data_IF_880907599239
#
_entry.id   IF_880907599239
#
_cell.length_a   1.000
_cell.length_b   1.000
_cell.length_c   1.000
_cell.angle_alpha   90.00
_cell.angle_beta   90.00
_cell.angle_gamma   90.00
#
_symmetry.space_group_name_H-M   'P 1'
#
loop_
_entity.id
_entity.type
_entity.pdbx_description
1 polymer ?
#
# COMPACT_ATOMS: atom_id res chain seq x y z
N UNK A 1 21.27 45.09 18.63
CA UNK A 1 20.18 44.74 17.43
C UNK A 1 21.06 43.88 16.79
N UNK A 2 20.22 42.73 16.91
CA UNK A 2 20.30 41.24 16.68
C UNK A 2 20.03 41.12 15.12
N UNK A 3 21.21 41.06 14.32
CA UNK A 3 21.43 40.56 13.04
C UNK A 3 20.59 39.49 13.02
N UNK A 4 19.47 39.58 12.02
CA UNK A 4 18.31 38.72 11.76
C UNK A 4 19.37 37.67 10.78
N UNK A 5 19.24 36.71 11.09
CA UNK A 5 20.37 35.25 10.57
C UNK A 5 19.46 34.69 8.92
N UNK A 6 20.01 35.36 7.64
CA UNK A 6 19.37 35.33 6.40
C UNK A 6 19.08 33.69 6.26
N UNK A 7 19.72 33.29 7.07
CA UNK A 7 19.68 31.71 6.52
C UNK A 7 18.16 31.03 7.33
N UNK A 8 18.40 31.48 8.65
CA UNK A 8 16.95 31.06 9.68
C UNK A 8 15.45 31.53 8.77
N UNK A 9 15.45 32.99 8.16
CA UNK A 9 13.96 33.28 7.97
C UNK A 9 13.95 31.91 6.30
N UNK A 10 15.30 31.37 5.55
CA UNK A 10 15.22 30.52 4.82
C UNK A 10 14.62 29.08 5.29
N UNK A 11 15.19 28.42 6.20
CA UNK A 11 14.99 27.24 6.76
C UNK A 11 13.61 27.33 6.87
N UNK A 12 13.08 28.55 7.30
CA UNK A 12 11.36 28.49 7.97
C UNK A 12 10.68 28.47 6.57
N UNK A 13 11.14 28.74 5.59
CA UNK A 13 10.64 28.74 4.12
C UNK A 13 10.64 27.16 3.67
N UNK A 14 11.18 26.67 3.94
CA UNK A 14 11.99 25.24 3.23
C UNK A 14 10.57 23.89 4.17
N UNK A 15 11.00 24.48 5.40
CA UNK A 15 10.09 23.59 6.52
C UNK A 15 8.75 23.98 5.95
N UNK A 16 7.94 24.92 5.78
CA UNK A 16 6.58 25.53 5.43
C UNK A 16 6.26 24.29 4.13
N UNK A 17 6.95 24.66 3.14
CA UNK A 17 7.05 24.16 1.72
C UNK A 17 7.40 22.55 2.20
N UNK A 18 7.77 21.90 3.11
CA UNK A 18 7.58 20.41 3.08
C UNK A 18 6.69 19.99 3.87
N UNK A 19 5.95 21.04 4.71
CA UNK A 19 4.49 20.93 5.30
C UNK A 19 3.30 20.57 4.36
N UNK A 20 3.70 21.45 3.01
CA UNK A 20 2.72 21.65 2.14
C UNK A 20 3.02 19.88 1.01
N UNK A 21 4.31 19.38 0.96
CA UNK A 21 4.61 18.11 0.56
C UNK A 21 4.07 17.35 1.41
N UNK A 22 4.16 17.18 2.35
CA UNK A 22 2.88 16.15 3.14
C UNK A 22 1.74 15.84 2.92
N UNK A 23 1.18 17.70 3.20
CA UNK A 23 -0.01 17.38 2.83
C UNK A 23 -0.63 17.17 1.44
N UNK A 24 -0.10 17.02 0.26
CA UNK A 24 -0.06 16.86 -1.25
C UNK A 24 0.25 15.27 -0.96
N UNK A 25 1.12 14.72 -0.44
CA UNK A 25 1.11 12.84 -0.41
C UNK A 25 0.32 12.64 0.17
N UNK A 26 -0.18 13.11 1.63
CA UNK A 26 -1.15 12.50 2.36
C UNK A 26 -2.69 12.64 0.77
N UNK A 27 -3.02 13.52 -0.40
CA UNK A 27 -4.08 13.26 -0.23
C UNK A 27 -3.54 12.81 -1.61
N UNK A 28 -2.37 12.32 -2.52
CA UNK A 28 -2.05 11.43 -3.18
C UNK A 28 -2.65 9.87 -2.77
N UNK A 29 -2.02 9.87 -1.50
CA UNK A 29 -2.48 8.30 -0.60
C UNK A 29 -3.90 7.69 -0.84
N UNK A 30 -4.91 9.11 -0.70
CA UNK A 30 -6.25 9.36 -1.09
C UNK A 30 -6.51 8.36 -1.54
N UNK A 31 -6.30 9.42 -2.99
CA UNK A 31 -7.00 8.75 -4.19
C UNK A 31 -6.39 7.42 -4.44
N UNK A 32 -4.91 7.08 -4.09
CA UNK A 32 -4.50 5.73 -4.20
C UNK A 32 -5.56 4.74 -3.59
N UNK A 33 -5.70 5.15 -2.42
CA UNK A 33 -7.24 4.07 -1.88
C UNK A 33 -8.32 4.12 -2.99
N UNK A 34 -8.78 5.11 -3.08
CA UNK A 34 -10.13 5.16 -4.20
C UNK A 34 -9.65 4.12 -5.57
N UNK A 35 -8.62 4.73 -5.89
CA UNK A 35 -7.88 3.85 -7.06
C UNK A 35 -8.20 2.23 -6.88
N UNK A 36 -7.61 1.85 -5.57
CA UNK A 36 -7.54 0.41 -5.05
C UNK A 36 -8.81 -0.22 -5.11
N UNK A 37 -9.83 0.80 -4.45
CA UNK A 37 -11.29 0.24 -4.60
C UNK A 37 -12.22 0.36 -5.54
N UNK A 38 -11.81 0.87 -6.72
CA UNK A 38 -11.95 0.73 -8.25
C UNK A 38 -11.63 -0.17 -8.80
N UNK A 39 -10.29 -0.54 -8.54
CA UNK A 39 -9.87 -1.66 -9.21
C UNK A 39 -10.23 -2.87 -8.14
N UNK A 40 -10.44 -3.21 -7.28
CA UNK A 40 -11.40 -4.24 -6.49
C UNK A 40 -12.57 -4.50 -7.20
N UNK A 41 -13.26 -3.56 -7.68
CA UNK A 41 -14.91 -4.03 -7.81
C UNK A 41 -14.52 -4.06 -9.76
N UNK A 42 -13.96 -3.36 -10.36
CA UNK A 42 -13.66 -3.83 -11.69
C UNK A 42 -12.50 -4.84 -12.20
N UNK A 43 -12.29 -5.70 -10.79
CA UNK A 43 -11.26 -7.22 -10.92
C UNK A 43 -9.93 -7.17 -11.67
N UNK A 44 -9.68 -5.75 -11.88
CA UNK A 44 -8.32 -5.41 -12.22
C UNK A 44 -6.85 -5.19 -11.25
N UNK A 45 -5.97 -5.65 -11.88
CA UNK A 45 -4.49 -6.28 -11.31
C UNK A 45 -4.03 -4.69 -10.42
N UNK A 46 -3.43 -4.39 -9.04
CA UNK A 46 -2.91 -3.36 -8.60
C UNK A 46 -1.65 -3.06 -9.84
N UNK A 47 -1.14 -3.40 -10.14
CA UNK A 47 -0.26 -3.16 -10.59
C UNK A 47 0.00 -2.98 -11.73
N UNK A 48 0.40 -1.81 -12.67
CA UNK A 48 0.55 -1.37 -14.03
C UNK A 48 1.35 -0.70 -14.29
N UNK A 49 2.48 -2.25 -15.52
CA UNK A 49 3.34 -1.26 -15.31
C UNK A 49 3.42 -0.36 -16.50
N UNK A 50 2.78 -0.89 -17.49
CA UNK A 50 2.58 0.46 -18.70
C UNK A 50 2.03 1.71 -18.23
N UNK A 51 1.00 2.40 -17.42
CA UNK A 51 0.30 3.10 -16.55
C UNK A 51 2.07 3.72 -16.24
N UNK A 52 2.13 2.96 -15.21
CA UNK A 52 3.43 3.53 -14.16
C UNK A 52 4.44 4.20 -15.29
N UNK A 53 5.11 3.37 -16.36
CA UNK A 53 5.93 4.13 -16.97
C UNK A 53 5.71 5.23 -18.05
N UNK A 54 4.59 5.24 -18.34
CA UNK A 54 4.07 6.60 -18.68
C UNK A 54 3.69 8.12 -17.96
N UNK A 55 3.42 7.35 -16.88
CA UNK A 55 3.61 8.31 -15.35
C UNK A 55 4.66 9.11 -15.34
N UNK A 56 5.69 8.09 -15.19
CA UNK A 56 7.13 8.52 -14.84
C UNK A 56 7.90 9.57 -16.27
N UNK A 57 7.34 9.14 -17.34
CA UNK A 57 7.91 9.75 -18.67
C UNK A 57 7.19 11.26 -18.97
N UNK A 58 5.89 10.87 -18.35
CA UNK A 58 5.46 12.45 -18.29
C UNK A 58 5.81 13.51 -17.76
N UNK A 59 5.56 12.85 -16.21
CA UNK A 59 6.72 13.84 -15.03
C UNK A 59 8.31 14.12 -15.02
N UNK A 60 8.74 13.15 -16.10
CA UNK A 60 9.96 13.49 -16.66
C UNK A 60 10.08 14.59 -17.52
N UNK A 61 9.03 14.58 -18.48
CA UNK A 61 8.93 16.07 -19.26
C UNK A 61 8.55 17.45 -18.49
N UNK A 62 7.50 16.76 -17.60
CA UNK A 62 7.39 18.61 -17.07
C UNK A 62 7.95 18.85 -15.87
N UNK A 63 9.08 18.13 -15.39
CA UNK A 63 9.93 18.38 -14.21
C UNK A 63 11.06 19.10 -15.04
N UNK A 64 11.47 18.77 -16.32
CA UNK A 64 12.88 19.30 -17.45
C UNK A 64 12.69 20.55 -17.63
N UNK A 65 10.72 21.68 -17.56
CA UNK A 65 10.62 22.64 -17.39
C UNK A 65 10.82 23.89 -15.94
N UNK A 66 10.56 22.60 -15.46
CA UNK A 66 11.44 23.50 -13.85
C UNK A 66 12.58 23.12 -13.65
N UNK A 67 13.77 23.35 -14.51
CA UNK A 67 15.25 22.84 -14.10
C UNK A 67 15.08 21.81 -13.20
N UNK A 68 14.65 20.64 -13.31
CA UNK A 68 14.48 19.36 -12.11
C UNK A 68 15.45 18.11 -13.14
N UNK A 69 16.12 17.66 -12.31
CA UNK A 69 17.20 16.52 -13.10
C UNK A 69 16.23 15.26 -13.15
N UNK A 70 16.19 14.79 -14.52
CA UNK A 70 15.30 13.14 -14.65
C UNK A 70 15.62 12.38 -13.90
N UNK A 71 17.08 11.87 -12.92
CA UNK A 71 17.40 10.68 -12.24
C UNK A 71 16.33 11.26 -10.95
N UNK A 72 16.77 12.41 -11.04
CA UNK A 72 16.01 12.93 -9.72
C UNK A 72 14.53 12.78 -9.73
N UNK A 73 13.70 13.23 -10.17
CA UNK A 73 12.30 13.02 -10.55
C UNK A 73 12.01 11.25 -10.74
N UNK A 74 12.46 10.37 -11.64
CA UNK A 74 12.64 9.00 -11.62
C UNK A 74 12.23 8.39 -9.92
N UNK A 75 13.82 8.74 -9.75
CA UNK A 75 13.89 8.24 -8.20
C UNK A 75 12.72 8.78 -7.15
N UNK A 76 12.48 9.55 -7.20
CA UNK A 76 11.24 10.00 -5.91
C UNK A 76 9.98 9.35 -6.72
N UNK A 77 9.67 9.40 -7.58
CA UNK A 77 8.35 9.12 -8.19
C UNK A 77 8.24 7.52 -7.97
N UNK A 78 8.98 7.09 -8.37
CA UNK A 78 8.88 5.54 -8.26
C UNK A 78 8.93 5.20 -6.42
N UNK A 79 9.24 5.75 -5.81
CA UNK A 79 9.06 5.63 -4.50
C UNK A 79 7.64 6.02 -3.95
N UNK A 80 6.97 7.39 -4.56
CA UNK A 80 5.78 7.59 -4.39
C UNK A 80 4.92 6.67 -5.15
N UNK A 81 5.26 5.47 -6.31
CA UNK A 81 4.45 4.76 -7.01
C UNK A 81 4.46 3.59 -6.48
N UNK A 82 5.39 3.25 -5.55
CA UNK A 82 5.35 1.94 -5.09
C UNK A 82 4.66 2.00 -3.78
N UNK A 83 4.60 3.46 -2.71
CA UNK A 83 4.11 3.81 -1.55
C UNK A 83 2.20 3.65 -2.06
N UNK A 84 1.90 3.75 -3.31
CA UNK A 84 0.62 3.77 -3.79
C UNK A 84 0.06 2.09 -3.97
N UNK A 85 1.13 1.07 -4.92
CA UNK A 85 0.81 0.00 -5.19
C UNK A 85 0.68 -0.99 -4.08
N UNK A 86 1.74 -0.29 -2.50
CA UNK A 86 1.36 -1.48 -0.86
C UNK A 86 0.32 -0.94 -0.87
N UNK A 87 -0.38 0.33 -0.53
CA UNK A 87 -1.39 0.73 -0.35
C UNK A 87 -2.33 0.26 -0.89
N UNK A 88 -2.96 0.06 -1.87
CA UNK A 88 -3.93 -0.64 -2.85
C UNK A 88 -3.83 -2.02 -2.51
N UNK A 89 -2.44 -3.26 -2.46
CA UNK A 89 -2.00 -4.13 -1.63
C UNK A 89 -2.80 -4.52 -0.50
N UNK A 90 -2.47 -3.86 0.59
CA UNK A 90 -2.84 -3.64 1.71
C UNK A 90 -4.98 -3.36 1.78
N UNK A 91 -5.42 -2.90 1.44
CA UNK A 91 -6.45 -2.68 1.42
C UNK A 91 -7.16 -3.99 0.39
N UNK A 92 -6.49 -4.11 -0.60
CA UNK A 92 -7.51 -5.87 -1.00
C UNK A 92 -6.78 -6.69 0.08
N UNK A 93 -5.69 -7.17 0.29
CA UNK A 93 -5.64 -7.99 2.07
C UNK A 93 -6.67 -8.08 2.73
N UNK A 94 -7.08 -6.16 3.10
CA UNK A 94 -8.27 -6.47 3.99
C UNK A 94 -9.66 -6.90 3.83
N UNK A 95 -9.60 -6.53 2.56
CA UNK A 95 -11.24 -7.06 1.90
C UNK A 95 -11.42 -8.61 1.92
N UNK A 96 -9.93 -9.67 1.79
CA UNK A 96 -10.02 -10.80 1.64
C UNK A 96 -9.88 -11.42 2.64
N UNK A 97 -9.41 -10.42 4.12
CA UNK A 97 -9.52 -11.09 5.24
C UNK A 97 -10.69 -10.86 5.83
N UNK A 98 -11.51 -9.75 5.89
CA UNK A 98 -13.02 -9.59 6.33
C UNK A 98 -13.88 -10.41 5.21
N UNK A 99 -13.52 -10.90 4.31
CA UNK A 99 -15.10 -12.01 3.93
C UNK A 99 -14.57 -13.52 4.42
N UNK A 100 -15.15 -13.79 5.06
CA UNK A 100 -15.71 -15.28 5.20
C UNK A 100 -15.40 -16.16 4.20
N UNK A 101 -14.51 -17.36 4.01
CA UNK A 101 -14.44 -18.19 2.97
C UNK A 101 -15.62 -18.65 2.77
N UNK A 102 -16.31 -18.03 1.29
CA UNK A 102 -17.79 -19.14 1.34
C UNK A 102 -17.54 -20.06 0.69
N UNK A 103 -17.22 -21.48 1.50
CA UNK A 103 -17.16 -22.81 1.66
C UNK A 103 -18.51 -23.11 2.13
N UNK A 104 -19.35 -23.82 1.52
CA UNK A 104 -20.31 -24.01 1.99
C UNK A 104 -20.09 -25.26 3.34
N UNK A 105 -21.18 -25.31 4.26
CA UNK A 105 -21.49 -25.92 5.21
C UNK A 105 -20.84 -27.37 5.05
N UNK A 106 -19.64 -27.77 5.75
CA UNK A 106 -19.73 -28.68 6.44
C UNK A 106 -18.63 -28.50 7.91
N UNK A 107 -19.26 -27.94 9.05
CA UNK A 107 -19.16 -27.76 10.49
C UNK A 107 -18.91 -29.02 10.79
N UNK A 108 -17.76 -29.23 11.16
CA UNK A 108 -17.22 -30.23 12.30
C UNK A 108 -16.19 -29.07 13.53
N UNK A 109 -16.60 -28.79 14.45
CA UNK A 109 -16.05 -28.04 15.51
C UNK A 109 -14.24 -28.57 15.86
N UNK A 110 -13.50 -27.59 15.71
CA UNK A 110 -12.41 -27.90 16.48
C UNK A 110 -12.18 -27.59 17.92
N UNK A 111 -13.29 -27.66 18.46
CA UNK A 111 -12.97 -27.34 20.16
C UNK A 111 -13.67 -28.47 21.04
N UNK A 112 -13.71 -29.52 20.64
CA UNK A 112 -13.93 -30.84 21.81
C UNK A 112 -12.95 -31.67 22.15
N UNK A 113 -11.57 -31.26 22.11
CA UNK A 113 -10.51 -32.27 23.06
C UNK A 113 -9.76 -32.54 23.79
N UNK A 114 -9.93 -31.42 24.59
CA UNK A 114 -9.33 -31.69 26.15
C UNK A 114 -9.97 -31.97 27.34
N UNK A 115 -9.81 -32.94 28.04
CA UNK A 115 -10.34 -33.60 28.78
C UNK A 115 -11.36 -34.55 28.41
N UNK A 116 -10.43 -36.37 28.24
CA UNK A 116 -10.24 -37.33 29.44
C UNK A 116 -8.93 -38.21 29.11
N UNK A 117 -9.34 -38.48 30.28
CA UNK A 117 -7.57 -39.21 30.80
C UNK A 117 -8.09 -40.65 30.13
N UNK A 118 -6.31 -41.34 29.86
CA UNK A 118 -6.32 -42.76 30.28
C UNK A 118 -6.84 -43.69 29.20
N UNK A 119 -5.82 -44.60 28.69
CA UNK A 119 -5.33 -46.14 28.14
C UNK A 119 -6.42 -46.38 26.99
N UNK A 120 -5.72 -46.75 25.75
CA UNK A 120 -5.95 -47.59 24.42
C UNK A 120 -5.53 -46.99 23.71
N UNK A 121 -3.96 -48.03 22.93
CA UNK A 121 -3.17 -47.64 21.56
C UNK A 121 -4.43 -48.33 20.50
N UNK A 122 -3.45 -47.77 19.09
CA UNK A 122 -4.08 -46.85 18.26
C UNK A 122 -4.78 -48.46 17.62
N UNK A 123 -5.85 -48.25 16.60
CA UNK A 123 -6.10 -49.18 15.58
C UNK A 123 -6.47 -48.26 14.54
N UNK A 124 -5.84 -48.38 13.40
CA UNK A 124 -6.09 -47.74 12.16
C UNK A 124 -6.85 -48.69 11.14
N UNK A 125 -8.17 -49.15 11.07
CA UNK A 125 -8.37 -50.22 9.93
C UNK A 125 -9.03 -49.34 8.82
N UNK A 126 -8.05 -49.50 8.09
CA UNK A 126 -8.14 -48.97 6.30
C UNK A 126 -8.71 -50.38 5.45
N UNK A 127 -10.02 -50.07 5.15
CA UNK A 127 -10.67 -51.05 4.86
C UNK A 127 -10.44 -50.48 2.85
N UNK A 128 -9.98 -51.65 2.16
CA UNK A 128 -9.97 -51.98 0.87
C UNK A 128 -10.48 -52.87 0.85
#
# INVERSE_FOLDING_TARGET
MTSENPLLALRDKISALDEELLVLLAKRRALAIEVGQAKLLSHRPVRDIDRERALLDRLIHLGKAHHLDAHYITRLFQLIIEDSVLTQQALLQQHLNNTPPSFGTHCVSWAERLLFSSRGAPVCRTSF
#
